data_IF_823642048181
#
_entry.id   IF_823642048181
#
_cell.length_a   1.000
_cell.length_b   1.000
_cell.length_c   1.000
_cell.angle_alpha   90.00
_cell.angle_beta   90.00
_cell.angle_gamma   90.00
#
_symmetry.space_group_name_H-M   'P 1'
#
loop_
_entity.id
_entity.type
_entity.pdbx_description
1 polymer ?
#
# COMPACT_ATOMS: atom_id res chain seq x y z
N UNK A 1 -53.29 39.00 -11.37
CA UNK A 1 -52.88 38.67 -10.43
C UNK A 1 -51.68 37.21 -10.42
N UNK A 2 -52.39 36.67 -11.46
CA UNK A 2 -51.05 35.15 -11.89
C UNK A 2 -49.71 35.51 -12.47
N UNK A 3 -49.37 36.66 -12.63
CA UNK A 3 -48.21 37.25 -13.42
C UNK A 3 -47.29 38.15 -12.68
N UNK A 4 -48.05 38.49 -11.24
CA UNK A 4 -47.75 38.96 -10.31
C UNK A 4 -46.97 37.87 -9.16
N UNK A 5 -47.08 36.92 -9.27
CA UNK A 5 -46.87 35.96 -8.69
C UNK A 5 -45.93 34.58 -9.15
N UNK A 6 -46.18 34.75 -10.62
CA UNK A 6 -44.94 33.75 -11.13
C UNK A 6 -43.58 34.55 -11.21
N UNK A 7 -43.25 36.14 -11.19
CA UNK A 7 -42.46 37.30 -11.20
C UNK A 7 -41.72 36.87 -9.80
N UNK A 8 -42.51 36.83 -8.36
CA UNK A 8 -42.40 36.81 -7.12
C UNK A 8 -41.65 35.40 -6.88
N UNK A 9 -42.05 34.04 -7.72
CA UNK A 9 -41.44 32.93 -7.47
C UNK A 9 -40.39 32.57 -7.69
N UNK A 10 -39.64 33.67 -9.34
CA UNK A 10 -39.11 33.46 -10.11
C UNK A 10 -37.58 34.06 -9.83
N UNK A 11 -38.14 35.29 -8.87
CA UNK A 11 -37.47 36.13 -7.96
C UNK A 11 -36.80 35.82 -6.91
N UNK A 12 -37.55 34.68 -6.30
CA UNK A 12 -37.05 33.56 -5.13
C UNK A 12 -36.19 32.19 -5.19
N UNK A 13 -36.19 32.09 -6.63
CA UNK A 13 -35.75 30.85 -7.36
C UNK A 13 -33.80 31.21 -7.35
N UNK A 14 -33.38 32.69 -7.73
CA UNK A 14 -32.35 33.51 -7.64
C UNK A 14 -31.86 33.46 -6.69
N UNK A 15 -32.48 33.82 -5.40
CA UNK A 15 -32.13 33.44 -4.32
C UNK A 15 -31.15 32.51 -3.72
N UNK A 16 -31.51 31.24 -3.78
CA UNK A 16 -30.96 29.98 -3.34
C UNK A 16 -30.05 29.73 -3.97
N UNK A 17 -29.34 30.25 -5.13
CA UNK A 17 -27.84 29.84 -5.26
C UNK A 17 -26.71 30.67 -4.90
N UNK A 18 -26.83 31.07 -4.39
CA UNK A 18 -25.28 32.36 -3.80
C UNK A 18 -25.06 31.97 -2.67
N UNK A 19 -25.11 30.84 -2.01
CA UNK A 19 -24.29 30.19 -1.30
C UNK A 19 -22.96 29.89 -2.04
N UNK A 20 -22.14 30.94 -2.46
CA UNK A 20 -20.47 30.61 -2.86
C UNK A 20 -19.91 30.07 -1.36
N UNK A 21 -19.61 29.04 -1.55
CA UNK A 21 -18.88 28.69 -0.61
C UNK A 21 -17.42 29.39 -0.40
N UNK A 22 -17.38 29.93 0.62
CA UNK A 22 -16.01 31.32 0.70
C UNK A 22 -14.82 29.90 1.05
N UNK A 23 -14.25 30.48 -0.38
CA UNK A 23 -13.23 29.82 -0.57
C UNK A 23 -12.20 29.92 0.47
N UNK A 24 -11.51 29.11 1.31
CA UNK A 24 -10.54 29.01 2.09
C UNK A 24 -9.15 29.45 1.58
N UNK A 25 -9.22 30.37 2.26
CA UNK A 25 -7.71 30.86 1.79
C UNK A 25 -6.75 30.23 2.85
N UNK A 26 -5.80 29.54 2.31
CA UNK A 26 -4.50 29.06 3.11
C UNK A 26 -3.54 30.19 3.41
N UNK A 27 -3.57 30.03 4.55
CA UNK A 27 -2.02 30.74 5.32
C UNK A 27 -1.12 30.18 4.99
N UNK A 28 0.24 31.04 4.94
CA UNK A 28 1.37 30.22 5.06
C UNK A 28 1.76 29.06 6.48
N UNK A 29 0.92 29.65 7.61
CA UNK A 29 0.48 28.65 8.58
C UNK A 29 0.04 27.37 8.49
N UNK A 30 -0.60 27.22 7.19
CA UNK A 30 -1.63 26.17 7.21
C UNK A 30 -0.55 24.99 6.24
N UNK A 31 0.03 25.79 5.37
CA UNK A 31 0.72 25.27 4.59
C UNK A 31 2.50 24.63 4.40
N UNK A 32 3.06 25.30 5.56
CA UNK A 32 4.65 24.84 6.32
C UNK A 32 4.64 23.84 7.30
N UNK A 33 5.36 22.85 6.97
CA UNK A 33 5.70 21.93 7.57
C UNK A 33 5.96 22.21 9.59
N UNK A 34 5.44 22.09 9.97
CA UNK A 34 5.39 22.74 11.75
C UNK A 34 4.59 23.60 11.88
N UNK A 35 3.56 24.40 10.92
CA UNK A 35 2.73 25.49 11.15
C UNK A 35 1.41 24.97 11.65
N UNK A 36 0.65 26.15 12.98
CA UNK A 36 -0.52 25.56 13.94
C UNK A 36 -1.43 24.35 13.33
N UNK A 37 -1.70 24.73 11.56
CA UNK A 37 -3.04 24.16 11.02
C UNK A 37 -2.29 23.22 10.31
N UNK A 38 -0.89 22.53 10.07
CA UNK A 38 -0.27 22.12 8.98
C UNK A 38 -0.98 20.42 8.81
N UNK A 39 -1.09 20.08 10.41
CA UNK A 39 -1.18 18.69 10.44
C UNK A 39 -3.12 18.87 9.88
N UNK A 40 -3.83 19.35 10.62
CA UNK A 40 -5.26 19.54 10.22
C UNK A 40 -5.75 19.47 8.67
N UNK A 41 -4.71 19.85 7.95
CA UNK A 41 -4.91 19.57 6.33
C UNK A 41 -3.90 19.06 5.43
N UNK A 42 -3.51 18.33 6.12
CA UNK A 42 -2.59 17.35 5.75
C UNK A 42 -3.37 16.10 5.86
N UNK A 43 -3.41 15.01 4.42
CA UNK A 43 -3.93 13.73 4.96
C UNK A 43 -3.19 12.79 5.65
N UNK A 44 -4.22 11.87 6.78
CA UNK A 44 -3.16 10.77 7.22
C UNK A 44 -2.72 10.20 6.73
N UNK A 45 -1.28 9.86 6.62
CA UNK A 45 -1.15 8.78 5.43
C UNK A 45 -1.09 7.21 6.59
N UNK A 46 -1.53 6.64 5.41
CA UNK A 46 -2.02 5.46 5.61
C UNK A 46 -0.82 4.73 5.35
N UNK A 47 -0.05 3.99 5.85
CA UNK A 47 1.14 3.14 5.49
C UNK A 47 0.81 1.68 5.23
N UNK A 48 1.73 1.03 3.64
CA UNK A 48 1.74 0.05 3.30
C UNK A 48 0.37 0.24 1.96
N UNK A 49 0.17 0.99 1.79
CA UNK A 49 -1.04 0.84 0.67
C UNK A 49 -0.23 1.04 -0.40
N UNK A 50 -0.62 -0.05 -1.39
CA UNK A 50 0.26 -0.14 -2.80
C UNK A 50 -0.77 -0.81 -4.07
N UNK A 51 -0.68 -0.42 -5.21
CA UNK A 51 -1.52 -0.94 -6.50
C UNK A 51 -0.68 -2.44 -6.50
N UNK A 52 -2.05 -3.43 -6.80
CA UNK A 52 -1.68 -4.69 -7.70
C UNK A 52 -2.56 -4.90 -8.58
N UNK A 53 -2.01 -4.42 -9.85
CA UNK A 53 -3.00 -4.45 -10.97
C UNK A 53 -3.75 -3.11 -10.67
N UNK A 54 -5.04 -3.71 -10.84
CA UNK A 54 -6.30 -2.61 -10.86
C UNK A 54 -6.52 -2.60 -9.35
N UNK A 55 -6.17 -3.35 -8.42
CA UNK A 55 -6.58 -3.66 -7.17
C UNK A 55 -5.59 -2.82 -5.92
N UNK A 56 -6.40 -1.92 -5.19
CA UNK A 56 -5.85 -1.24 -4.07
C UNK A 56 -5.66 -1.94 -3.06
N UNK A 57 -4.19 -2.77 -2.36
CA UNK A 57 -4.09 -3.12 -1.10
C UNK A 57 -3.43 -2.63 -0.49
N UNK A 58 -3.48 -3.24 1.21
CA UNK A 58 -2.79 -2.23 1.92
C UNK A 58 -1.70 -3.35 2.60
N UNK A 59 -0.67 -3.63 3.05
CA UNK A 59 0.42 -4.07 3.85
C UNK A 59 -0.03 -4.02 5.59
N UNK A 60 -0.04 -4.62 6.59
CA UNK A 60 -0.44 -4.42 7.55
C UNK A 60 0.75 -5.36 8.34
N UNK A 61 0.62 -5.07 9.49
CA UNK A 61 1.65 -5.88 10.53
C UNK A 61 1.29 -7.39 10.29
N UNK A 62 -0.64 -7.57 10.85
CA UNK A 62 -0.51 -9.07 10.64
C UNK A 62 -1.14 -9.70 9.37
N UNK A 63 -1.48 -8.39 8.31
CA UNK A 63 -2.02 -9.33 7.15
C UNK A 63 -1.73 -8.02 5.79
N UNK A 64 -2.30 -8.73 5.12
CA UNK A 64 -2.10 -7.90 3.86
C UNK A 64 -3.91 -7.98 3.29
N UNK A 65 -4.21 -6.82 3.09
CA UNK A 65 -5.60 -6.80 2.52
C UNK A 65 -6.33 -5.91 1.08
N UNK A 66 -6.99 -6.35 0.62
CA UNK A 66 -7.28 -5.94 -0.74
C UNK A 66 -8.53 -4.71 -0.09
N UNK A 67 -8.67 -3.59 -0.82
CA UNK A 67 -9.47 -2.33 -1.09
C UNK A 67 -10.14 -2.13 -2.08
N UNK A 68 -11.64 -2.87 -1.60
CA UNK A 68 -12.63 -1.77 -2.78
C UNK A 68 -12.68 -0.58 -2.88
N UNK A 69 -12.45 0.12 -3.79
CA UNK A 69 -12.62 1.37 -3.66
C UNK A 69 -13.66 1.69 -3.84
N UNK A 70 -14.90 1.29 -4.18
CA UNK A 70 -16.18 1.57 -4.61
C UNK A 70 -16.57 2.09 -3.38
N UNK A 71 -16.88 0.98 -1.82
CA UNK A 71 -17.36 1.18 -0.19
C UNK A 71 -16.22 0.67 1.10
N UNK A 72 -15.10 1.06 0.49
CA UNK A 72 -14.10 1.00 1.13
C UNK A 72 -13.79 -0.98 2.11
N UNK A 73 -14.49 -1.90 1.24
CA UNK A 73 -14.09 -2.71 1.70
C UNK A 73 -13.12 -3.67 1.73
N UNK A 74 -12.63 -4.29 3.03
CA UNK A 74 -11.45 -4.25 3.13
C UNK A 74 -11.91 -6.24 3.21
N UNK A 75 -10.57 -6.90 2.27
CA UNK A 75 -10.49 -8.75 2.25
C UNK A 75 -9.72 -8.90 2.34
N UNK A 76 -9.18 -9.76 3.89
CA UNK A 76 -7.57 -10.41 3.91
C UNK A 76 -7.19 -11.03 2.39
N UNK A 77 -5.82 -11.61 2.41
CA UNK A 77 -5.48 -11.69 1.09
C UNK A 77 -4.31 -12.51 1.75
N UNK A 78 -3.75 -12.25 2.72
CA UNK A 78 -2.67 -13.20 3.49
C UNK A 78 -2.33 -12.44 4.82
N UNK A 79 -1.94 -13.96 5.45
CA UNK A 79 -2.04 -13.57 6.77
C UNK A 79 -0.69 -13.72 7.44
N UNK A 80 0.04 -12.82 8.45
CA UNK A 80 1.22 -12.97 9.24
C UNK A 80 1.28 -14.60 9.39
N UNK A 81 0.17 -14.91 9.90
CA UNK A 81 1.00 -16.56 10.70
C UNK A 81 0.63 -17.73 9.34
N UNK A 82 -0.05 -17.22 8.45
CA UNK A 82 0.38 -18.08 6.96
C UNK A 82 1.51 -18.04 6.81
N UNK A 83 1.93 -17.07 6.19
CA UNK A 83 3.45 -17.21 6.48
C UNK A 83 4.77 -17.42 7.10
N UNK A 84 4.18 -17.59 8.38
CA UNK A 84 5.24 -18.14 9.32
C UNK A 84 5.04 -19.18 9.28
N UNK A 85 3.79 -19.78 9.04
CA UNK A 85 3.59 -21.33 8.90
C UNK A 85 4.27 -21.90 7.99
N UNK A 86 4.48 -21.09 6.51
CA UNK A 86 5.31 -21.97 5.77
C UNK A 86 7.30 -22.00 5.75
N UNK A 87 7.22 -20.68 6.96
CA UNK A 87 8.55 -20.58 6.54
C UNK A 87 8.88 -21.39 7.77
N UNK A 88 8.33 -22.09 9.00
CA UNK A 88 8.45 -23.15 9.91
C UNK A 88 8.31 -24.74 9.53
N UNK A 89 7.50 -24.84 8.13
CA UNK A 89 7.52 -26.34 7.29
C UNK A 89 8.73 -26.37 6.78
N UNK A 90 9.19 -25.39 6.18
CA UNK A 90 10.60 -25.59 5.50
C UNK A 90 10.59 -26.55 4.17
N UNK A 91 9.13 -26.55 3.82
CA UNK A 91 8.99 -27.49 2.58
C UNK A 91 10.18 -27.05 1.46
N UNK A 92 10.62 -28.16 1.13
CA UNK A 92 12.07 -28.48 0.03
C UNK A 92 11.14 -27.95 -1.49
N UNK A 93 11.66 -27.02 -1.91
CA UNK A 93 13.57 -27.43 -2.28
C UNK A 93 14.79 -26.49 -1.84
N UNK A 94 14.59 -25.72 -1.03
CA UNK A 94 15.31 -24.97 -0.75
C UNK A 94 15.89 -24.73 0.73
N UNK A 95 17.55 -25.40 0.80
CA UNK A 95 17.99 -25.58 1.44
C UNK A 95 18.16 -24.44 2.84
N UNK A 96 17.67 -23.25 1.98
CA UNK A 96 18.06 -21.80 2.82
C UNK A 96 16.77 -21.52 3.35
N UNK A 97 15.55 -22.16 3.56
CA UNK A 97 14.35 -22.26 4.68
C UNK A 97 14.90 -22.84 5.88
N UNK A 98 15.79 -23.24 6.28
CA UNK A 98 16.42 -23.48 8.24
C UNK A 98 17.17 -21.86 8.35
N UNK A 99 17.49 -20.63 7.72
CA UNK A 99 17.78 -19.95 7.98
C UNK A 99 17.06 -18.81 8.15
N UNK A 100 15.50 -18.61 7.43
CA UNK A 100 14.37 -18.04 7.41
C UNK A 100 13.89 -17.88 9.28
N UNK A 101 13.61 -17.07 9.76
CA UNK A 101 13.06 -16.57 11.39
C UNK A 101 11.75 -15.95 10.72
N UNK A 102 10.86 -16.34 12.34
CA UNK A 102 9.62 -16.24 11.62
C UNK A 102 9.20 -14.48 11.64
N UNK A 103 8.33 -14.33 10.51
CA UNK A 103 8.24 -12.48 10.45
C UNK A 103 8.36 -12.07 11.82
N UNK A 104 7.85 -10.33 12.12
CA UNK A 104 7.14 -9.98 12.80
C UNK A 104 6.15 -9.16 12.23
N UNK A 105 5.95 -9.05 10.78
CA UNK A 105 5.35 -7.76 9.97
C UNK A 105 5.12 -8.38 8.67
N UNK A 106 4.08 -8.10 8.05
CA UNK A 106 4.21 -7.97 6.88
C UNK A 106 4.39 -6.42 6.05
N UNK A 107 4.27 -5.85 6.81
CA UNK A 107 4.21 -4.26 6.14
C UNK A 107 5.35 -3.52 5.20
N UNK A 108 6.70 -4.63 5.21
CA UNK A 108 8.11 -4.40 3.89
C UNK A 108 7.52 -5.30 3.22
N UNK A 109 6.23 -6.34 3.31
CA UNK A 109 5.99 -6.93 1.72
C UNK A 109 5.74 -6.40 0.74
N UNK A 110 5.77 -6.40 -0.96
CA UNK A 110 5.32 -6.04 -1.84
C UNK A 110 4.55 -7.08 -2.53
N UNK A 111 3.57 -6.59 -3.62
CA UNK A 111 3.11 -7.50 -4.37
C UNK A 111 3.31 -6.82 -5.91
N UNK A 112 4.51 -7.63 -6.57
CA UNK A 112 5.09 -7.21 -7.65
C UNK A 112 4.11 -7.58 -8.82
N UNK A 113 3.95 -8.64 -9.20
CA UNK A 113 3.01 -8.81 -9.80
C UNK A 113 1.87 -9.20 -9.74
N UNK A 114 0.69 -8.73 -10.81
CA UNK A 114 -0.47 -8.29 -10.82
C UNK A 114 -1.74 -9.58 -11.17
N UNK A 115 -0.46 -10.31 -11.59
CA UNK A 115 -1.06 -11.57 -12.13
C UNK A 115 -0.93 -13.03 -11.36
N UNK A 116 0.25 -12.51 -10.51
CA UNK A 116 0.70 -13.91 -9.92
C UNK A 116 0.26 -13.48 -7.86
N UNK A 117 -0.39 -14.63 -7.27
CA UNK A 117 -0.86 -14.64 -6.03
C UNK A 117 0.66 -14.78 -4.81
N UNK A 118 1.45 -13.64 -5.54
CA UNK A 118 3.15 -13.56 -4.52
C UNK A 118 3.23 -12.42 -3.67
N UNK A 119 3.32 -12.37 -2.58
CA UNK A 119 3.94 -11.70 -1.96
C UNK A 119 5.69 -12.18 -2.07
N UNK A 120 6.55 -10.80 -1.94
CA UNK A 120 7.83 -10.67 -1.94
C UNK A 120 8.36 -10.30 -0.22
N UNK A 121 9.18 -10.15 -0.03
CA UNK A 121 9.52 -9.50 1.48
C UNK A 121 11.03 -10.10 1.32
N UNK A 122 11.95 -8.86 1.83
CA UNK A 122 13.03 -9.60 2.57
C UNK A 122 13.65 -9.93 4.19
N UNK A 123 14.62 -10.75 3.93
CA UNK A 123 14.59 -11.00 5.68
C UNK A 123 16.25 -11.30 5.91
N UNK A 124 16.72 -10.67 6.36
CA UNK A 124 18.53 -10.30 6.12
C UNK A 124 18.68 -10.19 5.01
N UNK A 125 19.97 -10.90 4.60
CA UNK A 125 20.23 -11.50 3.22
C UNK A 125 19.19 -12.41 2.16
N UNK A 126 18.19 -12.52 2.84
CA UNK A 126 17.38 -13.35 1.91
C UNK A 126 16.01 -12.65 1.11
N UNK A 127 16.11 -12.76 -0.18
CA UNK A 127 15.11 -12.25 -0.86
C UNK A 127 13.75 -13.54 -0.56
N UNK A 128 12.86 -13.42 -0.45
CA UNK A 128 11.67 -14.67 -0.46
C UNK A 128 10.26 -14.41 -1.56
N UNK A 129 9.85 -15.31 -1.90
CA UNK A 129 8.72 -15.20 -2.54
C UNK A 129 8.03 -16.49 -1.93
N UNK A 130 6.69 -15.39 -1.65
CA UNK A 130 5.69 -16.62 -1.11
C UNK A 130 4.36 -16.87 -1.67
N UNK A 131 4.15 -17.75 -2.36
CA UNK A 131 2.73 -17.92 -2.66
C UNK A 131 1.35 -18.21 -2.04
N UNK A 132 0.77 -17.09 -1.84
CA UNK A 132 -0.29 -17.19 -0.97
C UNK A 132 -1.58 -17.90 -1.66
N UNK A 133 -1.69 -18.48 -3.03
CA UNK A 133 -2.40 -19.19 -3.45
C UNK A 133 -2.68 -20.65 -3.14
N UNK A 134 -1.21 -21.09 -3.36
CA UNK A 134 -0.65 -22.47 -2.89
C UNK A 134 -0.22 -22.64 -1.27
N UNK A 135 0.13 -21.00 -0.62
CA UNK A 135 0.27 -21.15 0.86
C UNK A 135 1.78 -21.45 0.92
N UNK A 136 2.72 -21.22 0.49
CA UNK A 136 4.12 -22.07 -0.06
C UNK A 136 5.27 -20.80 -0.15
N UNK A 137 6.36 -21.27 0.32
CA UNK A 137 7.78 -20.39 -0.30
C UNK A 137 8.01 -21.30 -1.71
N UNK A 138 8.17 -19.86 -2.49
CA UNK A 138 8.56 -20.30 -4.31
C UNK A 138 9.72 -20.35 -4.48
N UNK A 139 10.14 -19.32 -4.14
CA UNK A 139 11.36 -19.04 -4.11
C UNK A 139 12.25 -18.16 -2.79
N UNK A 140 13.67 -18.52 -2.67
CA UNK A 140 14.61 -17.82 -1.69
C UNK A 140 16.12 -17.94 -2.62
N UNK A 141 16.21 -16.07 -2.61
CA UNK A 141 17.16 -16.42 -3.21
C UNK A 141 18.40 -15.28 -2.36
N UNK A 142 19.51 -15.96 -2.18
CA UNK A 142 20.74 -15.30 -1.28
C UNK A 142 20.98 -14.07 -1.42
N UNK A 143 20.76 -13.12 -1.08
CA UNK A 143 21.71 -11.27 -1.77
C UNK A 143 23.13 -11.67 -1.11
N UNK A 144 23.25 -10.30 -1.38
CA UNK A 144 25.25 -10.18 -0.69
C UNK A 144 24.79 -9.64 0.85
N UNK A 145 25.53 -9.85 1.68
CA UNK A 145 25.15 -9.06 3.29
C UNK A 145 25.11 -8.18 3.25
N UNK A 146 25.79 -7.37 2.38
CA UNK A 146 26.22 -5.42 2.45
C UNK A 146 25.35 -5.35 1.18
N UNK A 147 24.49 -5.86 0.65
CA UNK A 147 23.35 -5.52 -0.29
C UNK A 147 22.46 -4.34 0.24
N UNK A 148 22.72 -3.08 -0.58
CA UNK A 148 21.67 -2.06 -0.24
C UNK A 148 20.72 -1.54 -1.73
N UNK A 149 20.33 -0.88 -1.23
CA UNK A 149 19.28 -0.12 -2.80
C UNK A 149 18.81 -1.40 -3.55
N UNK A 150 18.03 -1.95 -3.09
CA UNK A 150 17.12 -3.57 -3.46
C UNK A 150 16.09 -2.46 -4.50
N UNK A 151 16.47 -3.11 -6.12
CA UNK A 151 15.21 -2.78 -6.47
C UNK A 151 15.29 -3.91 -7.69
N UNK A 152 13.64 -4.46 -7.99
CA UNK A 152 12.95 -5.54 -8.49
C UNK A 152 12.44 -5.27 -9.85
N UNK A 153 13.22 -6.36 -10.81
CA UNK A 153 12.86 -6.23 -11.93
C UNK A 153 11.52 -7.31 -12.18
N UNK A 154 10.46 -6.77 -12.24
CA UNK A 154 9.04 -7.60 -12.39
C UNK A 154 9.03 -8.20 -13.83
N UNK A 155 9.91 -8.26 -14.73
CA UNK A 155 9.55 -8.41 -15.85
C UNK A 155 10.50 -9.59 -16.18
N UNK A 156 11.88 -10.25 -15.46
CA UNK A 156 12.63 -11.35 -15.43
C UNK A 156 13.12 -12.05 -14.01
N UNK A 157 12.12 -11.37 -12.87
CA UNK A 157 12.56 -12.16 -11.58
C UNK A 157 13.85 -11.42 -11.26
N UNK A 158 14.28 -10.71 -11.44
CA UNK A 158 15.70 -10.37 -10.83
C UNK A 158 15.70 -9.20 -10.07
N UNK A 159 16.59 -9.37 -8.83
CA UNK A 159 17.31 -8.28 -7.63
C UNK A 159 18.31 -7.57 -8.33
N UNK A 160 18.50 -6.18 -8.62
CA UNK A 160 19.49 -5.48 -8.52
C UNK A 160 19.63 -4.95 -7.04
N UNK A 161 20.98 -4.62 -6.48
CA UNK A 161 21.28 -4.01 -5.71
C UNK A 161 22.88 -3.44 -5.36
N UNK A 162 23.13 -2.66 -4.80
CA UNK A 162 24.58 -1.91 -4.57
C UNK A 162 25.04 -2.40 -3.41
N UNK A 163 26.85 -2.66 -3.44
CA UNK A 163 27.23 -3.52 -2.48
C UNK A 163 28.48 -2.29 -2.17
N UNK A 164 28.19 -1.96 -1.13
CA UNK A 164 29.81 -0.42 -1.00
C UNK A 164 28.75 0.75 -1.33
N UNK A 165 30.00 1.38 -1.75
CA UNK A 165 29.70 2.95 -2.73
C UNK A 165 30.06 2.42 -4.86
N UNK A 166 29.63 1.37 -4.79
CA UNK A 166 30.15 0.79 -6.09
C UNK A 166 28.58 0.20 -6.74
N UNK A 167 28.65 0.63 -7.71
CA UNK A 167 27.12 0.24 -8.79
C UNK A 167 27.86 -0.94 -9.17
#
# INVERSE_FOLDING_TARGET
MKRIFFLFFLCCMTTLTTFAQEKKTYTLEDVIPGGNNYFNLVPENIPGLQWWGDVCVRAGVENIRSIQLKDGKETILVTLKEVNQAIEKGEKPYQLSHELKPLRSLMSASLPWSERKVIVFQQNSYWVEYDFGQKKITNISRLNEKATNLDFCKTNDKVAYTVGNGL
#
